data_IF_245373669292
#
_entry.id   IF_245373669292
#
_cell.length_a   1.000
_cell.length_b   1.000
_cell.length_c   1.000
_cell.angle_alpha   90.00
_cell.angle_beta   90.00
_cell.angle_gamma   90.00
#
_symmetry.space_group_name_H-M   'P 1'
#
loop_
_entity.id
_entity.type
_entity.pdbx_description
1 polymer ?
#
# COMPACT_ATOMS: atom_id res chain seq x y z
N UNK A 1 7.65 -13.16 -3.27
CA UNK A 1 6.57 -13.78 -3.56
C UNK A 1 5.61 -12.91 -4.47
N UNK A 2 5.16 -13.45 -5.74
CA UNK A 2 4.48 -12.73 -6.78
C UNK A 2 3.00 -13.57 -7.30
N UNK A 3 2.15 -12.66 -7.12
CA UNK A 3 0.45 -12.83 -7.12
C UNK A 3 0.04 -12.09 -8.72
N UNK A 4 -0.48 -12.86 -9.54
CA UNK A 4 -1.09 -11.91 -10.63
C UNK A 4 -2.68 -12.49 -10.39
N UNK A 5 -3.56 -11.09 -10.98
CA UNK A 5 -4.36 -11.87 -10.95
C UNK A 5 -5.02 -11.47 -12.11
N UNK A 6 -5.42 -12.80 -13.36
CA UNK A 6 -5.30 -12.65 -14.73
C UNK A 6 -4.17 -11.70 -15.28
N UNK A 7 -4.26 -11.08 -16.46
CA UNK A 7 -3.35 -10.11 -16.93
C UNK A 7 -3.63 -8.58 -16.85
N UNK A 8 -4.01 -8.02 -15.84
CA UNK A 8 -4.59 -6.28 -15.51
C UNK A 8 -3.88 -6.45 -14.02
N UNK A 9 -3.76 -7.28 -13.32
CA UNK A 9 -2.94 -6.81 -12.14
C UNK A 9 -1.71 -7.39 -11.53
N UNK A 10 -0.71 -7.11 -11.55
CA UNK A 10 0.67 -7.69 -10.63
C UNK A 10 0.63 -6.95 -9.11
N UNK A 11 0.92 -8.10 -8.65
CA UNK A 11 1.52 -7.93 -7.19
C UNK A 11 2.40 -8.41 -7.36
N UNK A 12 3.83 -7.98 -6.37
CA UNK A 12 5.32 -8.18 -6.33
C UNK A 12 5.72 -7.95 -4.50
N UNK A 13 5.41 -8.95 -4.01
CA UNK A 13 5.75 -8.91 -2.14
C UNK A 13 6.77 -8.95 -2.00
N UNK A 14 8.05 -8.45 -1.21
CA UNK A 14 9.12 -8.63 -1.45
C UNK A 14 9.44 -7.85 0.24
N UNK A 15 8.98 -8.15 1.30
CA UNK A 15 9.54 -8.36 2.93
C UNK A 15 11.01 -9.18 2.73
N UNK A 16 11.79 -8.33 2.96
CA UNK A 16 13.20 -9.47 3.45
C UNK A 16 13.50 -8.75 5.21
N UNK A 17 14.00 -9.63 5.32
CA UNK A 17 14.23 -9.36 7.34
C UNK A 17 13.50 -10.25 8.62
N UNK A 18 13.94 -9.69 9.61
CA UNK A 18 13.81 -10.31 11.16
C UNK A 18 12.17 -10.83 10.93
N UNK A 19 12.07 -11.96 11.05
CA UNK A 19 10.44 -12.46 11.89
C UNK A 19 10.31 -11.56 13.24
N UNK A 20 8.96 -10.91 13.11
CA UNK A 20 8.53 -9.67 14.09
C UNK A 20 8.16 -8.21 13.59
N UNK A 21 8.23 -8.21 12.45
CA UNK A 21 7.18 -7.16 11.70
C UNK A 21 5.81 -6.75 11.94
N UNK A 22 5.53 -5.92 12.66
CA UNK A 22 3.79 -6.36 13.01
C UNK A 22 3.60 -5.33 11.69
N UNK A 23 2.11 -4.69 11.03
CA UNK A 23 1.30 -4.22 10.74
C UNK A 23 0.09 -4.01 11.16
N UNK A 24 -1.00 -3.04 11.26
CA UNK A 24 -2.55 -3.10 11.60
C UNK A 24 -3.03 -4.02 10.47
N UNK A 25 -3.90 -5.22 11.56
CA UNK A 25 -5.02 -5.85 10.01
C UNK A 25 -5.65 -4.70 9.32
N UNK A 26 -5.47 -5.75 8.10
CA UNK A 26 -6.48 -5.10 6.66
C UNK A 26 -5.62 -3.82 6.43
N UNK A 27 -4.35 -3.17 6.94
CA UNK A 27 -3.30 -1.98 6.29
C UNK A 27 -3.73 -2.57 4.87
N UNK A 28 -2.66 -3.91 4.29
CA UNK A 28 -2.44 -3.93 2.97
C UNK A 28 -3.42 -4.01 1.97
N UNK A 29 -4.64 -4.94 2.84
CA UNK A 29 -5.66 -5.00 2.00
C UNK A 29 -6.03 -3.71 1.49
N UNK A 30 -6.32 -2.91 2.75
CA UNK A 30 -6.86 -1.41 2.26
C UNK A 30 -6.23 -0.99 1.27
N UNK A 31 -4.66 -0.78 0.96
CA UNK A 31 -4.21 -0.02 0.28
C UNK A 31 -4.53 -0.49 -1.35
N UNK A 32 -4.31 -2.12 -1.25
CA UNK A 32 -4.41 -2.60 -2.52
C UNK A 32 -5.75 -2.85 -2.86
N UNK A 33 -6.22 -2.32 -2.24
CA UNK A 33 -7.79 -1.73 -2.75
C UNK A 33 -7.96 -0.41 -3.00
N UNK A 34 -7.00 0.56 -2.66
CA UNK A 34 -7.46 1.62 -2.94
C UNK A 34 -6.13 1.51 -4.51
N UNK A 35 -5.11 1.41 -4.83
CA UNK A 35 -5.10 0.92 -6.29
C UNK A 35 -5.60 0.86 -6.94
N UNK A 36 -6.37 -0.50 -6.85
CA UNK A 36 -7.23 -1.16 -7.75
C UNK A 36 -8.53 0.00 -7.57
N UNK A 37 -8.97 0.64 -7.29
CA UNK A 37 -9.83 1.60 -7.27
C UNK A 37 -9.84 2.87 -8.19
N UNK A 38 -8.19 3.69 -7.42
CA UNK A 38 -7.92 4.96 -8.34
C UNK A 38 -7.56 4.53 -9.80
N UNK A 39 -6.91 3.59 -10.25
CA UNK A 39 -5.66 2.89 -11.16
C UNK A 39 -6.86 2.00 -12.19
N UNK A 40 -6.68 2.64 -13.90
CA UNK A 40 -7.08 1.57 -14.46
C UNK A 40 -6.48 0.29 -14.34
N UNK A 41 -6.99 -0.88 -14.46
CA UNK A 41 -6.49 -2.56 -14.29
C UNK A 41 -6.87 -3.27 -15.66
N UNK A 42 -6.00 -3.08 -16.90
CA UNK A 42 -6.55 -3.48 -17.91
C UNK A 42 -5.61 -4.61 -18.73
N UNK A 43 -5.24 -5.53 -19.16
CA UNK A 43 -4.16 -6.26 -20.05
C UNK A 43 -3.35 -5.73 -20.47
N UNK A 44 -3.69 -4.46 -21.45
CA UNK A 44 -3.14 -4.06 -22.02
C UNK A 44 -1.96 -2.71 -21.00
N UNK A 45 -2.80 -2.32 -20.00
CA UNK A 45 -1.91 -1.50 -18.77
C UNK A 45 -2.34 -2.23 -17.26
N UNK A 46 -1.36 -3.24 -17.09
CA UNK A 46 -1.29 -3.80 -16.37
C UNK A 46 -1.50 -2.69 -14.59
N UNK A 47 -1.88 -2.97 -13.82
CA UNK A 47 -1.76 -2.69 -12.12
C UNK A 47 -0.53 -3.20 -11.92
N UNK A 48 0.38 -2.26 -11.58
CA UNK A 48 1.57 -2.91 -11.11
C UNK A 48 1.61 -2.49 -9.42
N UNK A 49 1.45 -3.42 -8.23
CA UNK A 49 1.55 -2.94 -7.16
C UNK A 49 2.53 -3.92 -6.32
N UNK A 50 3.57 -3.30 -5.83
CA UNK A 50 5.20 -3.29 -5.24
C UNK A 50 4.42 -3.24 -3.69
N UNK A 51 4.59 -4.53 -2.53
CA UNK A 51 4.85 -4.14 -1.16
C UNK A 51 6.35 -4.29 -1.13
N UNK A 52 6.90 -3.60 -0.18
CA UNK A 52 8.38 -4.01 -0.10
C UNK A 52 9.04 -3.72 1.42
N UNK A 53 10.29 -3.80 1.91
CA UNK A 53 10.91 -2.99 3.25
C UNK A 53 11.61 -2.47 2.54
N UNK A 54 12.06 -1.19 3.38
CA UNK A 54 12.75 0.29 3.16
C UNK A 54 12.86 0.40 4.75
N UNK A 55 14.38 0.07 5.36
CA UNK A 55 14.75 0.32 6.36
C UNK A 55 13.54 -0.09 7.47
N UNK A 56 12.82 1.08 8.24
CA UNK A 56 12.17 0.82 9.25
C UNK A 56 10.58 0.75 8.78
N UNK A 57 10.47 0.89 7.42
CA UNK A 57 9.36 1.21 6.78
C UNK A 57 9.21 -0.38 5.25
N UNK A 58 7.34 -0.68 5.71
CA UNK A 58 6.65 -1.03 4.81
C UNK A 58 6.48 -0.05 3.38
N UNK A 59 6.84 -0.33 2.14
CA UNK A 59 6.51 0.46 1.37
C UNK A 59 5.21 -0.15 0.57
N UNK A 60 4.26 0.37 0.51
CA UNK A 60 3.00 0.04 -0.88
C UNK A 60 3.07 0.77 -1.87
N UNK A 61 3.48 0.36 -2.80
CA UNK A 61 3.99 1.20 -4.49
C UNK A 61 3.00 0.98 -5.37
N UNK A 62 2.29 1.83 -5.81
CA UNK A 62 1.67 1.28 -7.39
C UNK A 62 1.71 2.02 -8.66
N UNK A 63 2.34 1.74 -9.68
CA UNK A 63 1.95 3.22 -10.83
C UNK A 63 0.48 3.94 -11.16
N UNK A 64 0.56 4.73 -11.40
CA UNK A 64 -0.27 5.60 -11.65
C UNK A 64 -1.00 5.49 -13.47
N UNK A 65 -2.02 5.13 -13.01
CA UNK A 65 -2.71 4.88 -13.76
C UNK A 65 -4.41 5.49 -14.33
N UNK A 66 -4.78 7.17 -13.89
CA UNK A 66 -6.48 7.45 -13.32
C UNK A 66 -7.08 7.01 -13.81
N UNK A 67 -8.18 6.47 -13.64
CA UNK A 67 -9.03 6.11 -13.96
C UNK A 67 -9.62 7.88 -14.60
N UNK A 68 -10.18 8.28 -15.57
CA UNK A 68 -11.25 9.54 -16.02
C UNK A 68 -12.21 9.61 -15.48
N UNK A 69 -12.65 8.46 -14.93
CA UNK A 69 -14.06 9.19 -14.01
C UNK A 69 -14.16 9.53 -12.76
N UNK A 70 -12.64 9.78 -12.19
CA UNK A 70 -13.00 10.20 -10.81
C UNK A 70 -13.78 10.78 -9.62
N UNK A 71 -15.35 10.09 -9.39
CA UNK A 71 -15.63 10.48 -8.67
C UNK A 71 -14.66 10.91 -7.37
N UNK A 72 -15.53 11.59 -6.88
CA UNK A 72 -13.82 12.64 -5.58
C UNK A 72 -13.67 11.37 -4.51
N UNK A 73 -11.90 11.58 -4.72
CA UNK A 73 -12.14 10.45 -3.71
C UNK A 73 -12.17 10.90 -2.29
N UNK A 74 -13.13 10.57 -1.39
CA UNK A 74 -13.62 10.83 -0.36
C UNK A 74 -12.08 10.54 0.96
N UNK A 75 -11.00 10.11 0.44
CA UNK A 75 -9.89 10.13 1.20
C UNK A 75 -10.10 9.33 2.55
N UNK A 76 -10.95 8.30 2.96
CA UNK A 76 -11.58 7.51 3.84
C UNK A 76 -10.32 6.71 3.93
N UNK A 77 -10.63 5.81 3.23
CA UNK A 77 -9.00 4.69 3.28
C UNK A 77 -7.97 5.02 3.88
N UNK A 78 -7.22 6.23 3.35
CA UNK A 78 -6.03 6.75 3.91
C UNK A 78 -6.45 7.38 5.55
N UNK A 79 -7.26 8.40 5.60
CA UNK A 79 -7.67 8.61 7.02
C UNK A 79 -7.63 7.45 7.60
N UNK A 80 -7.87 6.35 7.45
CA UNK A 80 -8.46 5.33 8.09
C UNK A 80 -7.23 4.58 8.99
N UNK A 81 -6.55 4.41 7.83
CA UNK A 81 -5.03 3.81 8.10
C UNK A 81 -4.25 4.79 9.05
N UNK A 82 -4.32 5.77 8.66
CA UNK A 82 -3.47 6.81 9.88
C UNK A 82 -3.99 7.18 10.80
N UNK A 83 -5.47 6.98 11.33
CA UNK A 83 -5.80 6.97 12.56
C UNK A 83 -5.31 5.32 13.18
N UNK A 84 -5.96 4.11 12.43
CA UNK A 84 -5.01 3.33 13.05
C UNK A 84 -3.82 3.40 13.43
N UNK A 85 -3.17 3.69 12.87
CA UNK A 85 -1.46 3.94 13.19
C UNK A 85 -0.90 4.55 14.09
N UNK A 86 -1.67 6.08 14.33
CA UNK A 86 -1.62 6.53 15.67
C UNK A 86 -2.23 5.84 16.83
N UNK A 87 -2.61 5.38 17.20
CA UNK A 87 -2.87 4.39 18.08
C UNK A 87 -2.00 3.18 18.77
N UNK A 88 -1.22 2.30 17.71
CA UNK A 88 -0.22 1.81 18.17
C UNK A 88 1.26 2.35 17.74
N UNK A 89 1.53 3.49 17.38
CA UNK A 89 2.81 4.11 16.86
C UNK A 89 2.62 5.91 16.88
N UNK A 90 3.53 6.31 17.53
CA UNK A 90 3.88 7.72 17.05
C UNK A 90 4.57 8.21 16.21
N UNK A 91 5.19 7.10 15.08
CA UNK A 91 5.29 7.35 13.86
C UNK A 91 4.40 7.34 12.49
N UNK A 92 4.54 8.27 11.94
CA UNK A 92 3.50 8.84 11.38
C UNK A 92 3.03 8.01 9.53
N UNK A 93 2.25 7.51 9.24
CA UNK A 93 2.29 7.04 7.78
C UNK A 93 2.43 8.49 6.95
N UNK A 94 3.37 7.83 5.80
CA UNK A 94 3.74 9.03 5.19
C UNK A 94 3.18 8.56 3.70
N UNK A 95 2.33 9.42 2.75
CA UNK A 95 2.49 9.12 1.43
C UNK A 95 2.99 10.19 0.44
N UNK A 96 3.48 9.60 -0.41
CA UNK A 96 4.12 10.35 -1.43
C UNK A 96 3.82 10.04 -2.88
N UNK A 97 2.97 11.24 -3.74
CA UNK A 97 2.90 11.21 -4.96
C UNK A 97 4.10 11.80 -5.60
N UNK A 98 4.02 10.40 -6.59
CA UNK A 98 5.24 10.76 -7.69
C UNK A 98 4.73 10.91 -9.11
N UNK A 99 5.66 11.28 -9.81
CA UNK A 99 5.26 11.52 -11.22
C UNK A 99 4.05 10.22 -12.06
N UNK A 100 4.81 9.03 -11.45
CA UNK A 100 4.41 7.84 -12.18
C UNK A 100 4.28 6.64 -11.16
N UNK A 101 4.04 7.39 -9.62
CA UNK A 101 3.98 6.29 -8.85
C UNK A 101 3.12 7.09 -7.37
N UNK A 102 2.20 6.32 -6.81
CA UNK A 102 1.60 6.53 -5.63
C UNK A 102 2.32 5.33 -4.69
N UNK A 103 2.75 6.26 -3.82
CA UNK A 103 3.36 5.44 -2.11
C UNK A 103 3.01 5.76 -0.75
N UNK A 104 2.86 4.92 -0.05
CA UNK A 104 2.56 4.54 0.83
C UNK A 104 3.53 3.98 1.96
N UNK A 105 3.85 4.80 2.93
CA UNK A 105 5.33 4.47 3.44
C UNK A 105 4.55 4.06 4.96
N UNK A 106 4.52 2.93 5.06
CA UNK A 106 3.83 2.45 6.76
C UNK A 106 4.97 1.93 7.70
N UNK A 107 5.03 2.56 8.82
CA UNK A 107 6.32 2.58 9.87
C UNK A 107 6.15 1.06 10.18
N UNK A 108 7.41 0.24 10.77
CA UNK A 108 7.19 -1.16 11.25
C UNK A 108 7.34 -0.97 12.70
N UNK A 109 6.09 -1.81 13.06
CA UNK A 109 5.89 -1.82 13.96
C UNK A 109 6.82 -3.11 14.80
N UNK A 110 6.76 -2.68 15.75
CA UNK A 110 7.86 -4.12 16.58
C UNK A 110 6.60 -4.93 18.04
N UNK A 111 6.41 -6.00 17.26
CA UNK A 111 5.54 -6.55 18.66
C UNK A 111 7.01 -6.88 19.68
N UNK A 112 5.94 -6.39 20.58
CA UNK A 112 6.71 -6.58 22.08
C UNK A 112 7.04 -7.96 22.71
N UNK A 113 7.70 -8.99 22.86
CA UNK A 113 7.62 -9.78 23.42
C UNK A 113 6.82 -9.68 24.59
N UNK A 114 5.59 -10.51 24.72
CA UNK A 114 5.18 -10.44 26.24
C UNK A 114 5.81 -11.63 26.94
#
# INVERSE_FOLDING_TARGET
MKIRFGESLNINLTLEGDSGIAIPPLTLQMLVENAVKHNIASKNMPLDISIFRQGDQIVVENNLQSRLNNLESTGIGLTNIQERYRHVSDKPVAIENGPHTFRVLLPVLQMTKV
#
